data_IF_406251416721
#
_entry.id   IF_406251416721
#
_cell.length_a   1.000
_cell.length_b   1.000
_cell.length_c   1.000
_cell.angle_alpha   90.00
_cell.angle_beta   90.00
_cell.angle_gamma   90.00
#
_symmetry.space_group_name_H-M   'P 1'
#
loop_
_entity.id
_entity.type
_entity.pdbx_description
1 polymer ?
#
# COMPACT_ATOMS: atom_id res chain seq x y z
N UNK A 1 2.23 -30.76 -0.85
CA UNK A 1 2.08 -30.86 0.89
C UNK A 1 2.35 -29.07 1.00
N UNK A 2 1.65 -28.51 1.82
CA UNK A 2 1.42 -27.73 3.13
C UNK A 2 2.30 -26.51 2.74
N UNK A 3 1.36 -25.24 2.30
CA UNK A 3 1.65 -24.22 3.78
C UNK A 3 0.05 -23.20 3.47
N UNK A 4 -1.05 -23.47 4.24
CA UNK A 4 -1.61 -22.82 4.54
C UNK A 4 -0.95 -21.65 4.77
N UNK A 5 -0.95 -20.50 3.62
CA UNK A 5 -0.63 -19.36 4.14
C UNK A 5 -1.68 -18.64 5.18
N UNK A 6 -0.61 -18.20 6.07
CA UNK A 6 -1.57 -17.46 7.18
C UNK A 6 -1.80 -15.77 6.23
N UNK A 7 -3.45 -16.19 6.82
CA UNK A 7 -4.83 -15.35 5.90
C UNK A 7 -4.01 -13.71 6.14
N UNK A 8 -3.27 -13.12 5.42
CA UNK A 8 -2.85 -11.43 4.98
C UNK A 8 -3.38 -11.54 3.92
N UNK A 9 -4.30 -10.35 3.92
CA UNK A 9 -5.28 -9.81 2.90
C UNK A 9 -4.28 -9.98 1.49
N UNK A 10 -3.26 -8.83 1.36
CA UNK A 10 -2.08 -8.80 0.65
C UNK A 10 -1.22 -9.60 -0.21
N UNK A 11 -1.04 -11.13 0.96
CA UNK A 11 -0.65 -11.91 0.46
C UNK A 11 1.41 -11.72 0.04
N UNK A 12 1.64 -11.21 -1.20
CA UNK A 12 2.89 -11.06 -1.48
C UNK A 12 3.23 -9.57 -1.89
N UNK A 13 2.08 -8.80 -2.27
CA UNK A 13 1.99 -7.79 -2.45
C UNK A 13 1.72 -6.39 -1.51
N UNK A 14 2.26 -5.65 -1.52
CA UNK A 14 1.57 -4.17 -0.76
C UNK A 14 0.15 -3.76 -0.54
N UNK A 15 -0.24 -4.14 -1.75
CA UNK A 15 -1.93 -3.32 -1.27
C UNK A 15 -2.77 -4.64 -2.01
N UNK A 16 -3.87 -4.94 -1.81
CA UNK A 16 -5.01 -6.07 -1.74
C UNK A 16 -6.16 -5.24 -2.26
N UNK A 17 -7.61 -5.94 -3.01
CA UNK A 17 -8.78 -5.41 -3.04
C UNK A 17 -9.63 -6.06 -2.00
N UNK A 18 -10.58 -5.75 -1.18
CA UNK A 18 -11.39 -6.42 -0.69
C UNK A 18 -12.76 -5.56 -0.66
N UNK A 19 -13.58 -6.27 -1.80
CA UNK A 19 -14.41 -5.58 -2.88
C UNK A 19 -14.33 -4.39 -3.10
N UNK A 20 -14.76 -3.47 -2.37
CA UNK A 20 -15.13 -1.98 -3.29
C UNK A 20 -13.63 -1.24 -2.03
N UNK A 21 -13.08 -1.92 -0.94
CA UNK A 21 -12.33 -1.48 -0.35
C UNK A 21 -10.89 -1.94 -0.58
N UNK A 22 -9.63 -0.83 -0.83
CA UNK A 22 -8.41 -1.06 -0.76
C UNK A 22 -7.52 -1.01 0.82
N UNK A 23 -7.09 -2.17 0.69
CA UNK A 23 -5.89 -2.70 1.87
C UNK A 23 -4.78 -2.37 1.34
N UNK A 24 -4.20 -1.32 2.28
CA UNK A 24 -2.65 -0.88 1.66
C UNK A 24 -1.88 -1.32 2.84
N UNK A 25 -0.60 -1.97 2.75
CA UNK A 25 0.21 -1.98 4.02
C UNK A 25 1.11 -0.72 3.61
N UNK A 26 2.34 -0.09 4.86
CA UNK A 26 2.22 0.98 4.21
C UNK A 26 3.35 0.59 5.46
N UNK A 27 4.81 1.51 5.48
CA UNK A 27 6.55 1.54 6.09
C UNK A 27 6.09 2.89 6.09
N UNK A 28 5.76 3.90 7.13
CA UNK A 28 5.54 5.39 7.41
C UNK A 28 6.97 5.62 7.53
N UNK A 29 7.91 6.38 6.75
CA UNK A 29 9.30 7.51 7.31
C UNK A 29 8.51 8.94 7.48
N UNK A 30 8.48 8.98 9.06
CA UNK A 30 8.19 10.34 9.75
C UNK A 30 9.64 11.44 9.45
N UNK A 31 9.40 12.77 9.56
CA UNK A 31 10.56 13.72 9.70
C UNK A 31 11.24 13.40 7.94
N UNK A 32 10.54 13.14 7.35
CA UNK A 32 10.47 13.33 5.77
C UNK A 32 11.22 14.70 5.49
N UNK A 33 11.96 15.23 4.38
CA UNK A 33 12.04 16.66 3.26
C UNK A 33 10.79 17.13 2.96
N UNK A 34 9.74 16.04 2.22
CA UNK A 34 8.48 16.49 1.87
C UNK A 34 7.43 14.90 2.14
N UNK A 35 6.41 15.47 1.58
CA UNK A 35 5.11 14.44 1.84
C UNK A 35 5.45 13.51 0.66
N UNK A 36 5.48 12.42 0.33
CA UNK A 36 5.49 11.56 -0.80
C UNK A 36 5.65 10.07 -1.00
N UNK A 37 4.54 9.59 -1.52
CA UNK A 37 4.58 8.29 -1.71
C UNK A 37 5.70 7.56 -2.43
N UNK A 38 6.38 6.43 -2.09
CA UNK A 38 7.76 6.31 -2.38
C UNK A 38 7.62 4.48 -3.22
N UNK A 39 8.82 4.31 -3.30
CA UNK A 39 8.62 3.00 -4.20
C UNK A 39 8.29 1.75 -3.21
N UNK A 40 7.97 0.70 -3.71
CA UNK A 40 7.44 -0.47 -2.98
C UNK A 40 8.28 -0.94 -2.55
N UNK A 41 8.71 -1.63 -1.17
CA UNK A 41 8.96 -2.36 -0.67
C UNK A 41 9.17 -3.63 0.10
N UNK A 42 9.17 -4.73 -0.63
CA UNK A 42 8.77 -5.59 -0.45
C UNK A 42 7.24 -5.98 -0.40
N UNK A 43 6.84 -6.46 0.71
CA UNK A 43 4.79 -6.23 1.31
C UNK A 43 4.59 -4.89 1.58
N UNK A 44 4.97 -3.87 1.56
CA UNK A 44 4.88 -2.51 2.16
C UNK A 44 5.10 -1.60 1.07
N UNK A 45 4.27 -0.86 1.14
CA UNK A 45 4.53 0.79 0.17
C UNK A 45 5.12 1.60 1.06
N UNK A 46 6.72 2.50 0.54
CA UNK A 46 7.13 3.56 1.64
C UNK A 46 5.91 4.69 1.34
N UNK A 47 6.37 5.52 2.46
CA UNK A 47 5.28 6.47 2.45
C UNK A 47 6.03 7.46 3.54
N UNK A 48 6.71 8.71 3.01
CA UNK A 48 7.52 9.55 3.73
C UNK A 48 6.22 10.48 3.84
N UNK A 49 6.51 11.04 5.10
CA UNK A 49 6.04 12.65 5.50
C UNK A 49 6.85 13.26 6.17
N UNK A 50 6.35 14.95 6.10
CA UNK A 50 7.21 15.88 6.66
C UNK A 50 6.86 15.70 8.44
N UNK A 51 5.85 15.68 8.69
CA UNK A 51 5.25 15.38 9.90
C UNK A 51 5.98 14.90 11.36
N UNK A 52 6.57 15.18 12.20
CA UNK A 52 6.99 14.70 13.01
C UNK A 52 6.48 13.43 13.95
N UNK A 53 6.76 12.71 13.98
CA UNK A 53 6.42 11.25 15.02
C UNK A 53 5.87 11.91 16.71
N UNK A 54 5.30 12.73 16.56
CA UNK A 54 5.05 13.13 18.05
C UNK A 54 3.49 12.87 18.19
N UNK A 55 2.75 12.21 19.19
CA UNK A 55 1.77 11.92 19.74
C UNK A 55 0.96 11.77 18.30
N UNK A 56 1.05 11.42 17.69
CA UNK A 56 0.34 10.46 16.65
C UNK A 56 0.23 11.43 15.31
N UNK A 57 0.53 12.47 15.41
CA UNK A 57 0.42 13.59 14.57
C UNK A 57 0.80 13.17 12.79
N UNK A 58 1.97 12.28 12.88
CA UNK A 58 2.44 11.79 11.69
C UNK A 58 1.68 10.82 10.87
N UNK A 59 0.74 10.38 11.78
CA UNK A 59 -0.57 9.24 11.05
C UNK A 59 -1.32 10.34 10.98
N UNK A 60 -1.79 11.10 11.60
CA UNK A 60 -2.84 11.82 10.87
C UNK A 60 -2.95 13.01 9.41
N UNK A 61 -1.65 13.16 9.49
CA UNK A 61 -0.90 13.84 8.61
C UNK A 61 -0.87 12.81 7.61
N UNK A 62 -0.26 11.56 7.20
CA UNK A 62 -0.32 10.58 6.27
C UNK A 62 -1.88 10.30 5.87
N UNK A 63 -2.56 10.28 6.73
CA UNK A 63 -4.10 9.81 6.56
C UNK A 63 -4.79 11.22 5.56
N UNK A 64 -4.16 12.26 5.91
CA UNK A 64 -4.38 13.36 4.95
C UNK A 64 -3.48 13.43 3.53
N UNK A 65 -2.71 13.13 3.73
CA UNK A 65 -1.88 13.32 2.58
C UNK A 65 -2.11 11.90 1.16
N UNK A 66 -2.82 10.81 1.99
CA UNK A 66 -3.10 10.10 0.87
C UNK A 66 -4.79 10.05 0.68
N UNK A 67 -5.41 10.45 1.52
CA UNK A 67 -7.15 10.79 1.12
C UNK A 67 -6.82 11.74 -0.20
N UNK A 68 -6.00 12.88 -0.64
CA UNK A 68 -5.73 13.43 -1.40
C UNK A 68 -5.31 12.49 -3.11
N UNK A 69 -4.50 11.53 -2.25
CA UNK A 69 -3.96 10.98 -3.29
C UNK A 69 -4.72 10.22 -4.21
N UNK A 70 -5.46 9.19 -3.57
CA UNK A 70 -6.89 7.84 -3.78
C UNK A 70 -8.05 9.15 -4.23
N UNK A 71 -8.27 10.48 -3.84
CA UNK A 71 -9.38 10.89 -4.30
C UNK A 71 -10.21 10.82 -3.32
N UNK A 72 -10.18 10.23 -2.20
CA UNK A 72 -11.16 10.18 -1.11
C UNK A 72 -11.03 11.41 -0.23
N UNK A 73 -12.03 11.43 0.88
CA UNK A 73 -11.73 11.74 2.30
C UNK A 73 -10.95 11.24 3.56
N UNK A 74 -10.55 11.89 4.36
CA UNK A 74 -10.10 10.99 5.90
C UNK A 74 -10.87 10.19 6.38
N UNK A 75 -12.39 10.36 6.13
CA UNK A 75 -13.15 9.20 6.81
C UNK A 75 -13.47 7.84 6.35
N UNK A 76 -12.89 8.07 4.60
CA UNK A 76 -12.73 6.84 4.13
C UNK A 76 -11.48 5.78 4.45
N UNK A 77 -10.60 6.94 4.38
CA UNK A 77 -9.45 5.96 5.32
C UNK A 77 -9.56 5.46 6.70
N UNK A 78 -9.59 4.11 7.02
CA UNK A 78 -9.21 3.93 7.99
C UNK A 78 -7.85 2.91 8.64
N UNK A 79 -7.30 3.27 9.62
CA UNK A 79 -5.98 2.57 10.29
C UNK A 79 -6.33 1.61 11.16
N UNK A 80 -6.07 0.41 9.92
CA UNK A 80 -6.87 -0.98 11.09
C UNK A 80 -5.42 -1.49 12.21
N UNK A 81 -4.22 -1.14 11.58
CA UNK A 81 -3.06 -1.15 12.89
C UNK A 81 -2.14 0.00 12.72
N UNK A 82 -1.17 0.18 13.60
CA UNK A 82 -0.05 0.53 13.25
C UNK A 82 0.22 2.04 13.62
N UNK A 83 -1.13 2.97 14.60
CA UNK A 83 -1.03 4.06 14.47
C UNK A 83 0.68 5.19 15.25
N UNK A 84 0.94 4.08 16.05
CA UNK A 84 2.20 4.59 17.23
C UNK A 84 3.74 4.14 16.02
N UNK A 85 3.29 2.84 15.28
CA UNK A 85 4.41 2.14 14.77
C UNK A 85 5.00 2.57 13.51
N UNK A 86 5.97 2.57 12.42
CA UNK A 86 6.23 2.71 11.06
C UNK A 86 5.33 1.92 9.90
N UNK A 87 5.07 0.72 10.46
CA UNK A 87 4.39 -0.33 10.18
C UNK A 87 2.62 0.06 10.07
N UNK A 88 2.54 0.31 9.02
CA UNK A 88 0.61 0.55 9.03
C UNK A 88 0.29 0.06 8.33
N UNK A 89 -1.33 -0.59 8.43
CA UNK A 89 -2.33 -1.36 7.80
C UNK A 89 -3.45 0.00 7.48
N UNK A 90 -3.50 0.09 6.02
CA UNK A 90 -4.75 1.30 5.65
C UNK A 90 -5.77 0.37 4.83
N UNK A 91 -7.18 0.79 5.29
CA UNK A 91 -7.97 0.71 4.94
C UNK A 91 -8.74 1.98 3.97
N UNK A 92 -8.85 1.46 2.75
CA UNK A 92 -9.67 3.08 1.39
C UNK A 92 -10.45 2.66 1.05
N UNK A 93 -11.96 3.42 1.86
CA UNK A 93 -12.94 2.60 0.64
C UNK A 93 -13.08 3.64 -0.38
N UNK A 94 -13.77 2.79 -1.58
CA UNK A 94 -13.90 3.73 -2.93
C UNK A 94 -13.07 4.21 -3.53
N UNK A 95 -11.82 4.17 -3.54
CA UNK A 95 -10.82 5.34 -4.39
C UNK A 95 -11.05 5.66 -5.50
N UNK A 96 -11.30 7.18 -5.78
CA UNK A 96 -11.58 7.42 -6.84
C UNK A 96 -10.34 7.92 -8.24
N UNK A 97 -9.31 7.90 -7.46
CA UNK A 97 -7.99 8.05 -7.74
C UNK A 97 -6.88 6.97 -7.31
N UNK A 98 -5.73 6.76 -8.27
CA UNK A 98 -5.12 5.83 -8.02
C UNK A 98 -3.69 5.88 -8.33
N UNK A 99 -2.44 5.92 -7.32
CA UNK A 99 -1.47 6.85 -7.81
C UNK A 99 -0.68 5.51 -9.11
N UNK A 100 0.19 6.04 -9.80
CA UNK A 100 1.25 5.22 -10.75
C UNK A 100 1.88 4.22 -9.97
N UNK A 101 2.14 3.94 -8.92
CA UNK A 101 2.44 2.95 -7.69
C UNK A 101 1.57 1.44 -8.08
N UNK A 102 0.47 1.93 -7.85
CA UNK A 102 -1.14 0.72 -8.22
C UNK A 102 -1.11 0.75 -9.01
N UNK A 103 -0.78 1.17 -10.11
CA UNK A 103 -0.96 0.71 -11.42
C UNK A 103 0.05 -0.27 -12.09
N UNK A 104 1.14 -0.24 -11.80
CA UNK A 104 2.23 -1.05 -11.85
C UNK A 104 2.11 -2.26 -11.50
N UNK A 105 1.27 -3.00 -12.68
CA UNK A 105 0.87 -4.65 -12.82
C UNK A 105 2.55 -5.31 -12.60
N UNK A 106 2.89 -6.39 -11.70
CA UNK A 106 3.55 -7.06 -12.00
C UNK A 106 3.55 -8.04 -13.19
N UNK A 107 4.35 -7.21 -13.84
CA UNK A 107 4.52 -8.27 -15.48
C UNK A 107 4.99 -9.44 -15.11
N UNK A 108 3.46 -10.11 -15.06
CA UNK A 108 3.79 -11.49 -15.30
C UNK A 108 3.94 -12.17 -16.84
N UNK A 109 4.44 -11.40 -17.68
CA UNK A 109 4.76 -11.54 -19.39
C UNK A 109 5.61 -13.08 -19.43
N UNK A 110 6.65 -13.19 -18.65
CA UNK A 110 8.09 -14.01 -18.25
C UNK A 110 7.87 -15.88 -18.36
N UNK A 111 6.53 -16.17 -18.06
CA UNK A 111 6.48 -17.61 -17.97
C UNK A 111 5.38 -18.21 -18.96
N UNK A 112 5.51 -17.59 -20.27
CA UNK A 112 5.00 -18.81 -21.47
C UNK A 112 6.24 -18.37 -22.57
N UNK A 113 7.56 -19.02 -22.48
CA UNK A 113 8.28 -18.93 -23.37
C UNK A 113 8.33 -20.38 -23.92
N UNK A 114 6.76 -21.12 -24.40
CA UNK A 114 6.63 -22.33 -25.38
C UNK A 114 7.50 -22.24 -25.98
N UNK A 115 8.73 -22.89 -26.30
CA UNK A 115 9.86 -23.54 -27.51
C UNK A 115 9.42 -24.81 -27.66
N UNK A 116 8.04 -24.55 -27.84
CA UNK A 116 7.35 -26.41 -28.44
C UNK A 116 7.68 -26.38 -30.02
N UNK A 117 8.89 -26.80 -30.40
CA UNK A 117 8.59 -26.96 -32.23
C UNK A 117 9.67 -28.19 -32.46
N UNK A 118 9.08 -29.11 -32.24
CA UNK A 118 9.01 -30.66 -32.71
C UNK A 118 8.43 -30.67 -34.07
N UNK A 119 8.75 -30.88 -35.65
CA UNK A 119 8.61 -31.42 -37.11
C UNK A 119 9.30 -30.74 -37.80
#
# INVERSE_FOLDING_TARGET
>A
MTQKKSRNLTGDSFFAWDGDVLVVNILGKPSASKDAIGKPFGKQLKVSVAAAPVAGRATDHMVLFLATQFGVTAADIEVVFGRMNVNKQIRIKAPTQLPAVFTKQPDQSSLFSSNDSDD
#
